data_IF_095048330333
#
_entry.id   IF_095048330333
#
_cell.length_a   1.000
_cell.length_b   1.000
_cell.length_c   1.000
_cell.angle_alpha   90.00
_cell.angle_beta   90.00
_cell.angle_gamma   90.00
#
_symmetry.space_group_name_H-M   'P 1'
#
loop_
_entity.id
_entity.type
_entity.pdbx_description
1 polymer ?
#
# COMPACT_ATOMS: atom_id res chain seq x y z
N UNK A 1 16.79 3.44 35.83
CA UNK A 1 15.81 3.01 35.93
C UNK A 1 14.88 2.98 34.58
N UNK A 2 14.59 2.12 34.06
CA UNK A 2 13.57 1.94 32.56
C UNK A 2 12.09 2.29 33.05
N UNK A 3 11.32 3.52 31.98
CA UNK A 3 10.39 4.20 31.81
C UNK A 3 9.75 3.28 31.72
N UNK A 4 9.19 2.51 32.94
CA UNK A 4 7.79 1.70 32.73
C UNK A 4 6.50 1.49 31.65
N UNK A 5 5.84 1.41 31.52
CA UNK A 5 4.83 1.28 29.94
C UNK A 5 3.48 2.29 30.65
N UNK A 6 3.76 2.68 32.18
CA UNK A 6 3.19 3.68 32.69
C UNK A 6 3.09 5.47 32.22
N UNK A 7 4.35 5.24 31.85
CA UNK A 7 5.36 6.56 31.18
C UNK A 7 4.74 7.13 29.79
N UNK A 8 4.71 5.64 29.38
CA UNK A 8 4.23 6.09 27.40
C UNK A 8 2.58 6.73 27.66
N UNK A 9 1.97 6.08 28.70
CA UNK A 9 0.08 6.36 28.91
C UNK A 9 -0.25 8.56 29.26
N UNK A 10 1.19 8.30 29.42
CA UNK A 10 1.17 10.04 30.05
C UNK A 10 1.37 11.06 28.94
N UNK A 11 1.21 10.61 27.98
CA UNK A 11 1.61 12.00 26.84
C UNK A 11 0.41 11.91 26.52
N UNK A 12 -1.31 11.95 27.32
CA UNK A 12 -2.50 11.72 27.18
C UNK A 12 -2.40 13.15 26.24
N UNK A 13 -2.31 13.69 25.72
CA UNK A 13 -2.51 14.85 24.57
C UNK A 13 -1.77 15.10 23.55
N UNK A 14 -0.60 14.68 23.38
CA UNK A 14 0.56 14.55 21.79
C UNK A 14 -0.01 13.06 21.10
N UNK A 15 -1.04 13.38 20.23
CA UNK A 15 -1.20 12.07 19.06
C UNK A 15 0.32 11.89 18.36
N UNK A 16 0.83 12.79 18.02
CA UNK A 16 2.09 13.03 16.80
C UNK A 16 3.37 13.01 18.01
N UNK A 17 3.79 12.05 18.21
CA UNK A 17 4.67 11.91 19.63
C UNK A 17 6.29 11.91 18.16
N UNK A 18 7.39 12.16 19.03
CA UNK A 18 8.37 12.35 17.91
C UNK A 18 8.55 10.50 17.25
N UNK A 19 8.34 9.55 18.16
CA UNK A 19 8.60 8.43 17.52
C UNK A 19 6.98 8.15 15.85
N UNK A 20 6.15 8.78 16.22
CA UNK A 20 4.76 8.68 15.43
C UNK A 20 5.56 9.85 14.28
N UNK A 21 6.01 10.52 14.40
CA UNK A 21 6.43 11.55 13.58
C UNK A 21 7.52 10.89 12.76
N UNK A 22 8.31 10.19 12.97
CA UNK A 22 9.38 9.78 12.83
C UNK A 22 9.07 8.70 11.37
N UNK A 23 8.38 8.09 12.21
CA UNK A 23 7.63 6.91 11.33
C UNK A 23 6.93 7.24 10.19
N UNK A 24 5.89 8.68 10.05
CA UNK A 24 5.11 9.04 9.17
C UNK A 24 6.04 9.39 8.26
N UNK A 25 7.58 10.29 8.56
CA UNK A 25 8.64 10.86 7.91
C UNK A 25 9.31 9.70 7.04
N UNK A 26 9.00 7.96 7.50
CA UNK A 26 9.52 7.65 7.19
C UNK A 26 9.17 7.21 5.68
N UNK A 27 7.17 6.96 6.24
CA UNK A 27 6.88 6.62 5.19
C UNK A 27 6.29 7.31 3.78
N UNK A 28 7.06 8.65 3.91
CA UNK A 28 6.97 9.83 3.14
C UNK A 28 8.33 9.86 2.41
N UNK A 29 9.91 9.70 2.92
CA UNK A 29 10.88 9.55 2.09
C UNK A 29 10.91 8.47 1.71
N UNK A 30 10.66 7.13 2.37
CA UNK A 30 10.87 5.73 1.01
C UNK A 30 9.74 5.61 0.43
N UNK A 31 8.77 6.08 0.12
CA UNK A 31 7.59 6.10 -1.02
C UNK A 31 7.98 7.14 -1.96
N UNK A 32 8.73 8.15 -1.56
CA UNK A 32 9.20 9.25 -2.09
C UNK A 32 10.56 8.43 -3.38
N UNK A 33 11.53 7.82 -2.48
CA UNK A 33 12.76 7.05 -3.11
C UNK A 33 12.05 6.13 -3.88
N UNK A 34 11.50 5.10 -3.90
CA UNK A 34 10.57 4.52 -4.37
C UNK A 34 9.98 4.78 -6.06
N UNK A 35 9.04 6.20 -5.82
CA UNK A 35 8.53 6.45 -6.41
C UNK A 35 9.38 7.24 -7.66
N UNK A 36 10.24 7.52 -7.57
CA UNK A 36 11.41 8.14 -8.06
C UNK A 36 12.19 7.51 -9.46
N UNK A 37 11.67 5.61 -9.36
CA UNK A 37 12.36 5.10 -10.01
C UNK A 37 11.29 4.40 -11.18
N UNK A 38 10.38 4.33 -10.38
CA UNK A 38 9.08 3.28 -11.20
C UNK A 38 8.92 3.84 -12.99
N UNK A 39 8.63 5.05 -13.26
CA UNK A 39 8.24 5.78 -14.57
C UNK A 39 9.75 5.15 -15.26
N UNK A 40 11.02 4.95 -14.94
CA UNK A 40 12.24 5.16 -15.37
C UNK A 40 12.36 3.60 -15.79
N UNK A 41 11.52 2.17 -14.82
CA UNK A 41 12.15 1.17 -14.78
C UNK A 41 11.84 0.49 -16.35
N UNK A 42 10.87 0.87 -16.96
CA UNK A 42 10.74 -0.02 -18.16
C UNK A 42 11.61 0.55 -19.35
N UNK A 43 11.98 2.20 -19.43
CA UNK A 43 13.29 2.88 -20.22
C UNK A 43 14.28 2.23 -19.36
N UNK A 44 14.73 2.21 -19.07
CA UNK A 44 16.29 1.93 -18.37
C UNK A 44 15.97 0.48 -18.61
N UNK A 45 15.31 -1.02 -18.18
CA UNK A 45 15.45 -2.03 -18.53
C UNK A 45 15.28 -2.21 -20.23
N UNK A 46 14.74 -1.48 -21.06
CA UNK A 46 14.66 -1.21 -22.56
C UNK A 46 16.19 -1.37 -22.83
N UNK A 47 16.72 0.08 -22.65
CA UNK A 47 18.01 0.68 -22.97
C UNK A 47 19.15 -0.22 -22.32
N UNK A 48 18.77 -0.68 -21.04
CA UNK A 48 20.21 -1.18 -20.58
C UNK A 48 20.13 -3.09 -20.95
N UNK A 49 19.20 -3.77 -20.69
CA UNK A 49 19.24 -5.03 -21.13
C UNK A 49 18.43 -5.06 -22.70
N UNK A 50 17.73 -4.34 -23.41
CA UNK A 50 17.16 -4.59 -24.90
C UNK A 50 15.99 -5.49 -24.56
N UNK A 51 15.52 -5.39 -23.14
CA UNK A 51 13.59 -6.09 -23.05
C UNK A 51 12.82 -5.16 -23.82
N UNK A 52 11.93 -6.17 -24.11
CA UNK A 52 10.69 -5.41 -24.67
C UNK A 52 10.12 -4.82 -23.18
N UNK A 53 8.74 -4.14 -24.08
CA UNK A 53 7.69 -4.26 -22.74
C UNK A 53 7.64 -4.95 -22.22
N UNK A 54 6.71 -5.97 -23.11
CA UNK A 54 5.84 -7.03 -22.89
C UNK A 54 7.18 -7.81 -21.54
N UNK A 55 8.14 -7.96 -22.04
CA UNK A 55 9.44 -8.98 -20.89
C UNK A 55 9.22 -8.09 -19.85
N UNK A 56 9.28 -6.63 -19.62
CA UNK A 56 9.70 -5.80 -18.49
C UNK A 56 8.59 -5.91 -17.82
N UNK A 57 7.37 -5.77 -18.39
CA UNK A 57 5.78 -5.93 -17.96
C UNK A 57 5.98 -7.47 -16.92
N UNK A 58 6.09 -8.27 -16.98
CA UNK A 58 6.20 -9.79 -17.22
C UNK A 58 7.11 -9.61 -15.92
N UNK A 59 8.57 -9.14 -15.76
CA UNK A 59 9.01 -9.14 -14.49
C UNK A 59 9.31 -8.51 -13.55
N UNK A 60 8.98 -7.16 -13.79
CA UNK A 60 8.17 -6.09 -12.77
C UNK A 60 6.99 -6.87 -12.15
N UNK A 61 5.92 -7.58 -12.86
CA UNK A 61 4.74 -8.01 -12.51
C UNK A 61 5.25 -9.23 -11.74
N UNK A 62 5.94 -10.37 -11.85
CA UNK A 62 6.43 -11.17 -11.44
C UNK A 62 7.34 -10.74 -9.48
N UNK A 63 8.34 -9.82 -9.90
CA UNK A 63 8.75 -9.40 -8.50
C UNK A 63 7.79 -8.84 -7.99
N UNK A 64 6.93 -7.97 -8.30
CA UNK A 64 5.77 -7.62 -7.38
C UNK A 64 5.03 -8.85 -6.35
N UNK A 65 4.63 -9.66 -7.24
CA UNK A 65 4.12 -10.82 -6.99
C UNK A 65 5.11 -12.16 -5.70
N UNK A 66 5.85 -12.01 -6.23
CA UNK A 66 6.84 -12.65 -5.21
C UNK A 66 7.11 -11.55 -3.77
N UNK A 67 7.59 -10.31 -3.69
CA UNK A 67 7.53 -9.71 -2.53
C UNK A 67 6.14 -9.75 -1.73
N UNK A 68 5.22 -9.90 -2.40
CA UNK A 68 3.81 -9.55 -2.01
C UNK A 68 3.69 -10.76 -1.37
N UNK A 69 3.87 -12.08 -1.58
CA UNK A 69 3.86 -13.53 -0.88
C UNK A 69 5.12 -13.41 -0.02
N UNK A 70 6.34 -12.77 -0.25
CA UNK A 70 7.05 -13.01 0.75
C UNK A 70 6.81 -11.98 2.25
N UNK A 71 6.07 -10.84 1.67
CA UNK A 71 5.44 -9.60 2.74
C UNK A 71 5.25 -10.45 4.26
N UNK A 72 4.32 -11.87 3.78
CA UNK A 72 3.86 -12.64 4.59
C UNK A 72 4.87 -13.15 5.72
N UNK A 73 5.89 -13.44 5.31
CA UNK A 73 6.76 -14.07 6.15
C UNK A 73 7.77 -12.67 7.12
N UNK A 74 7.50 -11.46 6.08
CA UNK A 74 8.31 -10.56 6.14
C UNK A 74 7.14 -10.04 8.12
N UNK A 75 6.21 -10.37 7.80
CA UNK A 75 5.25 -9.66 8.61
C UNK A 75 5.00 -10.65 9.96
N UNK A 76 5.33 -11.64 9.56
CA UNK A 76 6.11 -13.02 11.02
C UNK A 76 7.63 -12.14 11.65
N UNK A 77 8.31 -11.85 11.15
CA UNK A 77 9.54 -11.12 11.11
C UNK A 77 9.31 -10.00 12.18
N UNK A 78 8.32 -9.19 11.64
CA UNK A 78 8.05 -7.99 12.11
C UNK A 78 7.42 -8.50 13.91
N UNK A 79 6.80 -9.52 14.08
CA UNK A 79 6.11 -10.13 15.10
C UNK A 79 7.22 -10.34 16.25
N UNK A 80 8.37 -10.93 15.70
CA UNK A 80 9.33 -12.12 15.96
C UNK A 80 10.54 -10.92 17.22
N UNK A 81 10.65 -9.83 16.15
CA UNK A 81 11.79 -8.84 16.24
C UNK A 81 11.46 -7.30 17.00
N UNK A 82 12.23 -6.48 17.88
CA UNK A 82 12.06 -5.42 17.75
C UNK A 82 11.54 -4.54 16.34
N UNK A 83 10.69 -3.62 16.98
CA UNK A 83 10.27 -2.61 15.85
C UNK A 83 11.67 -1.80 14.63
N UNK A 84 12.50 -1.60 16.36
CA UNK A 84 13.54 -0.82 15.58
C UNK A 84 14.74 -1.56 14.63
N UNK A 85 14.92 -3.31 14.68
CA UNK A 85 15.90 -3.79 13.95
C UNK A 85 15.31 -4.24 12.76
N UNK A 86 14.23 -4.71 12.98
CA UNK A 86 13.26 -4.68 11.67
C UNK A 86 13.40 -3.78 10.56
N UNK A 87 12.78 -2.07 11.32
CA UNK A 87 13.40 -0.92 10.16
C UNK A 87 14.85 -0.85 10.10
N UNK A 88 15.78 -0.70 10.80
CA UNK A 88 17.50 -0.81 10.33
C UNK A 88 17.06 -1.50 9.48
N UNK A 89 17.22 -3.23 9.42
CA UNK A 89 17.73 -4.02 8.76
C UNK A 89 17.39 -3.90 7.27
N UNK A 90 15.45 -3.74 7.31
CA UNK A 90 15.21 -3.42 6.12
C UNK A 90 15.15 -2.38 5.37
N UNK A 91 15.12 -1.30 6.10
CA UNK A 91 16.00 -0.07 5.60
C UNK A 91 17.28 -0.21 4.67
N UNK A 92 17.97 -0.99 5.61
CA UNK A 92 19.65 -1.49 4.88
C UNK A 92 19.28 -2.40 3.77
N UNK A 93 18.34 -3.18 3.69
CA UNK A 93 18.48 -3.72 2.57
C UNK A 93 17.75 -3.29 1.40
N UNK A 94 17.02 -2.14 1.62
CA UNK A 94 16.28 -1.24 0.69
C UNK A 94 17.56 -0.55 0.10
N UNK A 95 18.23 -0.09 0.66
CA UNK A 95 19.34 1.31 0.51
C UNK A 95 19.79 0.41 -0.57
N UNK A 96 20.46 -0.68 -0.18
CA UNK A 96 21.79 -1.90 -0.48
C UNK A 96 20.77 -2.06 -2.05
N UNK A 97 20.15 -2.43 -2.03
CA UNK A 97 19.53 -2.96 -3.03
C UNK A 97 19.26 -1.96 -4.37
N UNK A 98 18.51 -0.99 -4.14
CA UNK A 98 19.10 0.21 -4.86
C UNK A 98 20.25 0.14 -5.42
N UNK A 99 20.97 0.42 -4.63
CA UNK A 99 22.90 0.32 -5.02
C UNK A 99 22.87 -0.54 -5.92
N UNK A 100 22.91 -1.64 -5.38
CA UNK A 100 22.72 -3.08 -6.31
C UNK A 100 22.19 -2.98 -7.61
N UNK A 101 20.79 -2.40 -7.63
CA UNK A 101 20.17 -2.09 -9.03
C UNK A 101 20.93 -1.02 -10.18
N UNK A 102 21.53 0.10 -9.29
CA UNK A 102 22.22 1.12 -10.04
C UNK A 102 23.92 0.53 -10.47
N UNK A 103 24.53 0.16 -9.65
CA UNK A 103 25.94 -0.67 -10.03
C UNK A 103 25.84 -2.39 -11.03
N UNK A 104 25.17 -2.56 -11.18
CA UNK A 104 24.82 -4.15 -11.82
C UNK A 104 24.46 -3.71 -13.42
N UNK A 105 25.38 -4.76 -14.26
CA UNK A 105 25.23 -5.02 -14.92
C UNK A 105 24.79 -6.33 -15.75
N UNK A 106 24.35 -7.11 -14.30
CA UNK A 106 23.23 -8.45 -14.58
C UNK A 106 22.02 -7.82 -14.83
N UNK A 107 21.13 -8.50 -15.23
CA UNK A 107 19.62 -8.70 -16.06
C UNK A 107 19.28 -9.33 -14.58
N UNK A 108 19.47 -10.47 -14.02
CA UNK A 108 19.11 -11.17 -13.51
C UNK A 108 19.53 -10.43 -11.78
N UNK A 109 20.60 -9.93 -11.71
CA UNK A 109 20.77 -9.32 -10.57
C UNK A 109 20.12 -8.41 -10.16
N UNK A 110 19.64 -7.25 -11.17
CA UNK A 110 18.83 -6.32 -11.28
C UNK A 110 17.26 -6.87 -10.92
N UNK A 111 16.79 -7.38 -11.42
CA UNK A 111 15.23 -7.81 -11.04
C UNK A 111 15.32 -8.78 -9.42
N UNK A 112 16.22 -9.26 -9.52
CA UNK A 112 16.84 -9.55 -7.72
C UNK A 112 16.56 -8.33 -7.25
N UNK A 113 17.64 -7.47 -7.32
CA UNK A 113 17.51 -6.06 -6.14
C UNK A 113 15.63 -5.85 -6.48
N UNK A 114 15.48 -5.79 -7.47
CA UNK A 114 13.94 -5.09 -7.53
C UNK A 114 13.16 -5.89 -6.57
N UNK A 115 13.19 -6.99 -6.39
CA UNK A 115 12.59 -8.08 -6.01
C UNK A 115 12.48 -7.56 -4.38
N UNK A 116 13.77 -7.87 -3.80
CA UNK A 116 14.38 -7.06 -2.47
C UNK A 116 13.88 -5.55 -2.28
N UNK A 117 13.94 -4.90 -2.65
CA UNK A 117 13.32 -3.58 -2.45
C UNK A 117 11.88 -3.29 -2.60
N UNK A 118 11.32 -3.79 -3.29
CA UNK A 118 9.34 -4.28 -2.74
C UNK A 118 9.31 -5.04 -1.61
N UNK A 119 9.81 -6.01 -1.22
CA UNK A 119 9.89 -6.67 -0.05
C UNK A 119 10.47 -6.09 1.25
N UNK A 120 11.72 -5.29 1.51
CA UNK A 120 12.04 -4.58 2.15
C UNK A 120 11.37 -3.10 2.43
N UNK A 121 10.73 -2.11 1.40
CA UNK A 121 9.40 -1.66 1.36
C UNK A 121 8.39 -2.52 1.95
N UNK A 122 8.07 -2.99 1.78
CA UNK A 122 6.35 -3.79 2.76
C UNK A 122 6.76 -4.20 3.36
N UNK A 123 7.92 -4.96 4.02
CA UNK A 123 8.29 -4.99 5.72
C UNK A 123 8.26 -4.06 6.74
N UNK A 124 9.04 -2.65 5.84
CA UNK A 124 8.86 -1.42 6.69
C UNK A 124 7.74 -0.76 6.47
N UNK A 125 6.68 -0.94 5.51
CA UNK A 125 5.43 -0.79 5.57
C UNK A 125 4.71 -1.60 6.51
N UNK A 126 4.81 -2.42 6.87
CA UNK A 126 4.15 -3.69 7.84
C UNK A 126 4.59 -2.99 9.57
N UNK A 127 5.73 -2.84 9.48
CA UNK A 127 6.20 -2.35 10.72
C UNK A 127 6.05 -0.91 10.98
N UNK A 128 5.53 0.06 10.02
CA UNK A 128 5.17 1.24 10.18
C UNK A 128 3.58 1.41 11.04
N UNK A 129 3.08 0.29 10.23
CA UNK A 129 1.62 0.36 10.56
C UNK A 129 1.45 -0.36 12.31
N UNK A 130 2.13 -1.64 12.41
CA UNK A 130 2.18 -2.08 13.86
C UNK A 130 2.81 -1.23 14.62
N UNK A 131 3.68 -0.56 14.38
CA UNK A 131 4.44 0.30 15.40
C UNK A 131 3.10 1.58 15.50
N UNK A 132 2.17 2.07 14.90
CA UNK A 132 1.50 3.01 15.24
C UNK A 132 0.37 2.27 15.98
N UNK A 133 0.15 0.81 15.69
CA UNK A 133 -1.06 0.36 16.58
C UNK A 133 -0.45 0.47 17.97
N UNK A 134 0.90 0.11 18.28
CA UNK A 134 1.39 0.22 19.80
C UNK A 134 1.78 1.43 20.07
N UNK A 135 1.68 2.45 19.05
CA UNK A 135 2.57 3.64 20.34
C UNK A 135 1.14 4.73 20.11
N UNK A 136 -0.36 4.68 19.09
CA UNK A 136 -0.74 5.59 19.16
C UNK A 136 -2.20 4.48 20.14
N UNK A 137 -2.89 5.59 20.57
CA UNK A 137 -4.30 5.14 20.87
C UNK A 137 -5.36 4.90 20.04
N UNK A 138 -6.07 3.79 20.10
CA UNK A 138 -7.15 3.23 19.96
C UNK A 138 -8.15 4.15 18.81
N UNK A 139 -8.43 5.20 19.52
CA UNK A 139 -9.47 6.17 18.71
C UNK A 139 -8.73 7.16 17.88
N UNK A 140 -7.10 7.06 18.57
CA UNK A 140 -6.81 7.84 17.10
C UNK A 140 -6.17 7.44 16.02
N UNK A 141 -6.53 6.45 16.08
CA UNK A 141 -5.08 5.16 15.13
C UNK A 141 -5.59 5.64 13.58
N UNK A 142 -6.58 5.78 13.29
CA UNK A 142 -8.11 6.40 11.91
C UNK A 142 -7.18 7.26 11.41
N UNK A 143 -6.85 8.76 12.45
CA UNK A 143 -6.31 10.05 11.68
C UNK A 143 -5.03 9.91 11.53
N UNK A 144 -3.85 9.00 12.10
CA UNK A 144 -2.61 9.22 11.99
C UNK A 144 -2.14 8.14 10.78
N UNK A 145 -3.11 7.03 10.43
CA UNK A 145 -3.07 6.10 9.17
C UNK A 145 -3.51 6.87 7.92
N UNK A 146 -4.72 7.92 8.05
CA UNK A 146 -5.19 8.95 7.24
C UNK A 146 -3.65 9.67 6.89
N UNK A 147 -2.99 10.31 7.75
CA UNK A 147 -1.88 11.00 7.63
C UNK A 147 -0.54 10.27 6.89
N UNK A 148 -0.68 8.66 7.19
CA UNK A 148 0.44 7.98 6.59
C UNK A 148 0.04 7.71 5.14
N UNK A 149 -1.49 7.92 4.97
CA UNK A 149 -1.73 7.69 3.41
C UNK A 149 -1.64 8.78 3.08
N UNK A 150 -1.98 10.10 3.61
CA UNK A 150 -1.72 11.67 2.16
C UNK A 150 -0.05 11.48 2.21
N UNK A 151 0.80 11.37 2.82
CA UNK A 151 2.19 11.02 3.04
C UNK A 151 2.66 10.47 1.89
N UNK A 152 1.75 8.64 1.79
CA UNK A 152 2.23 8.03 1.01
C UNK A 152 1.63 8.57 -0.46
N UNK A 153 0.74 9.39 -1.13
CA UNK A 153 0.32 9.58 -2.14
C UNK A 153 1.22 11.27 -2.28
N UNK A 154 1.50 11.81 -1.63
CA UNK A 154 2.14 13.06 -1.79
C UNK A 154 4.00 12.75 -2.28
N UNK A 155 4.43 11.67 -1.82
CA UNK A 155 5.58 10.99 -2.04
C UNK A 155 5.61 9.96 -3.63
N UNK A 156 4.45 9.33 -4.13
CA UNK A 156 3.55 9.33 -5.32
C UNK A 156 3.92 10.07 -6.02
N UNK A 157 3.46 11.22 -6.08
CA UNK A 157 2.68 12.10 -6.81
C UNK A 157 4.42 13.05 -6.97
N UNK A 158 5.38 13.39 -5.89
CA UNK A 158 6.04 14.10 -6.29
C UNK A 158 7.55 13.19 -6.65
N UNK A 159 7.71 11.91 -6.34
CA UNK A 159 8.70 10.59 -6.80
C UNK A 159 9.14 11.21 -8.48
N UNK A 160 7.50 10.68 -9.17
CA UNK A 160 8.22 10.54 -10.81
C UNK A 160 8.86 12.31 -11.33
N UNK A 161 8.54 13.55 -11.06
CA UNK A 161 8.92 14.48 -11.29
C UNK A 161 10.38 14.33 -10.69
N UNK A 162 10.77 14.29 -9.68
CA UNK A 162 12.43 13.66 -9.68
C UNK A 162 12.66 13.26 -10.21
N UNK A 163 12.38 12.02 -10.45
CA UNK A 163 12.79 10.60 -11.22
C UNK A 163 13.04 11.22 -12.50
N UNK A 164 12.39 11.79 -13.03
CA UNK A 164 12.13 12.38 -14.64
C UNK A 164 13.93 13.49 -14.76
N UNK A 165 13.99 14.33 -13.90
CA UNK A 165 14.81 15.57 -13.38
C UNK A 165 16.30 14.19 -13.31
N UNK A 166 16.24 13.75 -12.73
CA UNK A 166 17.19 12.56 -12.35
C UNK A 166 18.06 12.02 -13.40
N UNK A 167 16.73 11.14 -14.33
CA UNK A 167 17.18 10.59 -15.44
C UNK A 167 17.59 11.25 -16.21
N UNK A 168 17.39 12.89 -16.68
CA UNK A 168 17.85 13.48 -17.49
C UNK A 168 19.73 13.66 -17.41
N UNK A 169 19.91 13.67 -16.12
CA UNK A 169 21.40 14.00 -16.46
C UNK A 169 22.17 12.43 -15.64
N UNK A 170 20.90 11.57 -16.15
CA UNK A 170 21.94 9.93 -16.13
C UNK A 170 20.89 8.86 -15.85
N UNK A 171 21.04 8.12 -16.67
CA UNK A 171 20.08 6.70 -16.50
C UNK A 171 19.46 6.43 -15.39
N UNK A 172 20.96 5.95 -14.57
CA UNK A 172 21.04 5.28 -13.76
C UNK A 172 20.80 6.35 -12.04
N UNK A 173 20.50 7.48 -12.44
CA UNK A 173 21.06 8.82 -11.01
C UNK A 173 19.51 8.66 -10.33
N UNK A 174 17.82 7.79 -10.64
CA UNK A 174 17.26 7.83 -9.75
C UNK A 174 17.21 6.31 -9.05
N UNK A 175 18.14 5.49 -9.13
CA UNK A 175 18.37 4.34 -8.49
C UNK A 175 19.17 4.93 -7.71
N UNK A 176 20.41 5.41 -7.78
CA UNK A 176 21.82 5.87 -7.09
C UNK A 176 20.89 6.94 -5.82
N UNK A 177 19.78 7.50 -6.41
CA UNK A 177 19.22 8.56 -5.15
C UNK A 177 18.31 7.93 -3.92
N UNK A 178 17.72 6.97 -4.57
CA UNK A 178 16.47 6.29 -4.21
C UNK A 178 17.20 5.22 -3.06
N UNK A 179 19.25 4.57 -3.38
CA UNK A 179 19.63 3.68 -2.29
C UNK A 179 20.64 5.36 -1.35
N UNK A 180 20.81 6.17 -1.42
CA UNK A 180 21.04 7.49 -0.42
C UNK A 180 20.25 7.75 -0.14
N UNK A 181 19.15 7.94 -0.46
CA UNK A 181 18.15 8.49 0.22
C UNK A 181 17.56 7.37 1.89
N UNK A 182 17.37 6.32 1.04
CA UNK A 182 17.31 4.37 2.01
C UNK A 182 18.83 4.78 3.36
N UNK A 183 19.89 5.26 2.66
CA UNK A 183 20.93 5.05 3.86
C UNK A 183 21.01 6.18 4.89
N UNK A 184 20.15 7.69 4.08
CA UNK A 184 19.51 8.82 5.01
C UNK A 184 18.42 8.60 5.99
N UNK A 185 17.80 7.50 5.52
CA UNK A 185 17.03 6.66 6.27
C UNK A 185 17.38 5.76 7.47
N UNK A 186 17.84 5.11 7.12
CA UNK A 186 18.72 3.52 7.74
C UNK A 186 19.51 4.99 9.15
N UNK A 187 20.70 5.60 8.96
CA UNK A 187 21.17 6.97 9.58
C UNK A 187 20.48 7.50 10.76
N UNK A 188 19.27 8.00 9.99
CA UNK A 188 17.98 8.82 11.03
C UNK A 188 17.55 8.30 11.83
N UNK A 189 17.02 6.87 11.21
CA UNK A 189 16.03 5.68 12.24
C UNK A 189 16.83 4.99 13.46
N UNK A 190 18.29 5.19 12.95
CA UNK A 190 19.48 4.62 14.00
C UNK A 190 19.80 5.46 15.20
N UNK A 191 19.61 6.69 15.20
CA UNK A 191 20.05 7.53 15.70
C UNK A 191 18.60 8.33 16.19
N UNK A 192 17.90 8.17 16.05
CA UNK A 192 16.11 8.97 16.56
C UNK A 192 15.40 7.96 16.66
N UNK A 193 15.37 7.14 15.93
CA UNK A 193 14.29 5.52 16.05
C UNK A 193 14.30 5.26 17.63
N UNK A 194 12.75 5.18 17.76
CA UNK A 194 12.61 4.67 19.60
C UNK A 194 12.54 3.20 19.18
N UNK A 195 13.71 3.00 20.08
CA UNK A 195 13.93 1.30 20.67
C UNK A 195 12.87 1.20 21.59
N UNK A 196 11.48 0.74 20.56
CA UNK A 196 10.39 -0.14 21.04
C UNK A 196 10.90 -1.28 21.47
N UNK A 197 11.09 -1.83 22.83
CA UNK A 197 10.98 -3.19 23.06
C UNK A 197 10.14 -4.39 22.57
N UNK A 198 10.45 -5.60 22.22
CA UNK A 198 9.53 -6.19 22.32
C UNK A 198 8.26 -6.14 22.89
N UNK A 199 7.04 -6.65 22.08
CA UNK A 199 5.54 -5.97 22.52
C UNK A 199 5.84 -7.67 23.47
N UNK A 200 5.59 -7.25 25.32
CA UNK A 200 5.48 -8.66 26.02
C UNK A 200 4.91 -9.70 25.11
N UNK A 201 5.30 -10.37 24.34
CA UNK A 201 4.67 -11.51 23.63
C UNK A 201 4.51 -12.61 24.38
N UNK A 202 2.99 -12.67 24.52
CA UNK A 202 2.84 -13.85 25.40
C UNK A 202 2.81 -15.34 24.73
N UNK A 203 3.68 -15.01 23.15
CA UNK A 203 3.90 -16.07 22.09
C UNK A 203 4.78 -16.63 22.46
N UNK A 204 5.00 -18.34 23.15
CA UNK A 204 5.24 -19.18 23.08
C UNK A 204 6.88 -18.96 21.98
N UNK A 205 8.06 -18.75 22.89
CA UNK A 205 9.05 -18.63 21.77
C UNK A 205 9.20 -19.44 20.35
N UNK A 206 8.77 -20.71 20.43
CA UNK A 206 8.35 -21.76 19.63
C UNK A 206 7.22 -22.19 18.75
N UNK A 207 6.72 -21.45 18.60
CA UNK A 207 5.49 -21.33 17.57
C UNK A 207 6.29 -21.06 15.84
N UNK A 208 6.02 -22.35 15.24
CA UNK A 208 7.05 -21.98 13.93
C UNK A 208 6.05 -20.82 13.16
N UNK A 209 6.67 -20.41 11.81
CA UNK A 209 5.65 -19.72 10.41
C UNK A 209 4.41 -20.51 10.18
N UNK A 210 4.76 -21.71 9.80
CA UNK A 210 3.56 -22.59 9.31
C UNK A 210 2.83 -22.98 10.16
N UNK A 211 2.38 -22.98 11.16
CA UNK A 211 1.88 -23.18 13.02
C UNK A 211 1.17 -21.64 12.83
N UNK A 212 1.66 -20.57 13.03
CA UNK A 212 0.91 -19.50 12.84
C UNK A 212 0.16 -19.37 11.31
N UNK A 213 0.80 -19.66 10.15
CA UNK A 213 -0.36 -19.50 9.01
C UNK A 213 -1.66 -20.48 9.26
N UNK A 214 -1.63 -21.24 10.10
CA UNK A 214 -2.75 -22.07 10.28
C UNK A 214 -3.42 -21.59 10.81
N UNK A 215 -3.35 -20.56 11.55
CA UNK A 215 -3.96 -20.37 12.54
C UNK A 215 -4.89 -18.27 12.21
N UNK A 216 -4.00 -18.02 11.16
CA UNK A 216 -4.63 -16.90 10.40
C UNK A 216 -5.59 -17.70 9.34
N UNK A 217 -5.14 -18.75 8.32
CA UNK A 217 -6.03 -19.25 7.78
C UNK A 217 -7.45 -19.57 8.73
N UNK A 218 -7.91 -19.67 9.52
CA UNK A 218 -8.48 -19.97 10.89
C UNK A 218 -9.94 -19.02 10.99
N UNK A 219 -8.86 -17.61 10.84
CA UNK A 219 -8.90 -16.39 11.09
C UNK A 219 -10.00 -15.82 9.86
N UNK A 220 -11.06 -16.50 10.33
CA UNK A 220 -12.51 -16.13 9.37
C UNK A 220 -12.98 -14.53 8.80
N UNK A 221 -12.37 -13.69 9.91
CA UNK A 221 -12.07 -12.16 9.50
C UNK A 221 -11.14 -11.78 8.94
N UNK A 222 -10.17 -12.02 9.52
CA UNK A 222 -8.78 -11.79 8.54
C UNK A 222 -9.03 -12.26 6.87
N UNK A 223 -9.45 -13.28 6.86
CA UNK A 223 -9.68 -13.88 5.25
C UNK A 223 -10.44 -13.11 4.46
N UNK A 224 -11.86 -13.06 5.12
CA UNK A 224 -12.94 -12.48 4.44
C UNK A 224 -12.54 -10.83 4.50
N UNK A 225 -10.97 -10.36 5.02
CA UNK A 225 -10.59 -8.61 4.82
C UNK A 225 -9.76 -8.91 3.89
N UNK A 226 -8.88 -9.86 3.89
CA UNK A 226 -7.70 -9.96 3.11
C UNK A 226 -8.44 -10.30 1.45
N UNK A 227 -9.55 -10.95 1.16
CA UNK A 227 -10.50 -11.55 -0.26
C UNK A 227 -11.54 -9.56 -0.45
N UNK A 228 -11.74 -9.39 0.43
CA UNK A 228 -12.42 -7.65 0.44
C UNK A 228 -11.44 -6.69 -0.09
N UNK A 229 -10.10 -6.97 0.50
CA UNK A 229 -9.27 -5.82 0.24
C UNK A 229 -8.22 -6.00 -1.24
N UNK A 230 -8.32 -7.35 -2.04
CA UNK A 230 -8.03 -8.09 -2.90
C UNK A 230 -8.88 -7.29 -4.04
N UNK A 231 -10.03 -7.04 -3.34
CA UNK A 231 -11.06 -6.97 -5.01
C UNK A 231 -11.31 -5.33 -4.83
N UNK A 232 -11.32 -5.01 -3.61
CA UNK A 232 -11.11 -3.42 -3.45
C UNK A 232 -9.63 -2.58 -4.36
N UNK A 233 -8.64 -3.19 -4.06
CA UNK A 233 -7.10 -3.03 -4.56
C UNK A 233 -7.53 -3.11 -6.12
N UNK A 234 -8.35 -4.25 -7.07
CA UNK A 234 -8.47 -4.86 -7.75
C UNK A 234 -9.35 -3.22 -8.68
N UNK A 235 -10.11 -2.55 -7.65
CA UNK A 235 -10.89 -1.49 -8.53
C UNK A 235 -9.81 -0.14 -8.57
N UNK A 236 -9.06 0.07 -7.09
CA UNK A 236 -8.42 1.31 -7.00
C UNK A 236 -7.13 1.27 -7.45
N UNK A 237 -6.21 0.14 -7.28
CA UNK A 237 -4.74 -0.15 -7.49
C UNK A 237 -3.93 0.48 -8.29
N UNK A 238 -4.50 0.19 -9.86
CA UNK A 238 -4.03 1.06 -10.98
C UNK A 238 -5.37 1.16 -11.74
N UNK A 239 -5.97 2.39 -11.36
CA UNK A 239 -7.11 3.19 -12.09
C UNK A 239 -6.53 3.61 -13.25
N UNK A 240 -5.40 4.19 -13.02
CA UNK A 240 -4.73 5.12 -14.50
C UNK A 240 -4.52 3.83 -15.33
N UNK A 241 -3.89 2.73 -15.24
CA UNK A 241 -4.06 1.86 -16.36
C UNK A 241 -5.26 1.34 -16.89
N UNK A 242 -6.12 0.86 -16.07
CA UNK A 242 -7.19 0.20 -16.49
C UNK A 242 -8.14 1.13 -17.35
N UNK A 243 -8.70 2.70 -16.88
CA UNK A 243 -9.02 3.77 -17.32
C UNK A 243 -8.27 4.16 -18.68
N UNK A 244 -6.58 4.08 -18.69
CA UNK A 244 -6.35 4.54 -20.20
C UNK A 244 -5.71 3.63 -21.29
N UNK A 245 -6.61 1.99 -20.91
CA UNK A 245 -6.66 0.84 -21.96
C UNK A 245 -8.41 1.11 -22.13
N UNK A 246 -9.21 1.69 -21.44
CA UNK A 246 -10.64 1.88 -22.03
C UNK A 246 -10.33 3.14 -22.94
N UNK A 247 -9.76 4.27 -22.70
CA UNK A 247 -10.12 5.91 -23.48
C UNK A 247 -8.95 5.42 -25.18
N UNK A 248 -8.13 4.25 -24.80
CA UNK A 248 -7.32 4.19 -26.09
C UNK A 248 -8.25 3.28 -27.13
N UNK A 249 -8.94 1.72 -26.80
CA UNK A 249 -10.03 1.46 -27.33
C UNK A 249 -11.14 2.19 -27.64
N UNK A 250 -11.89 3.68 -27.03
CA UNK A 250 -12.81 4.61 -27.26
C UNK A 250 -12.70 5.16 -27.94
N UNK A 251 -11.37 5.98 -27.59
CA UNK A 251 -10.58 7.50 -28.30
C UNK A 251 -9.57 7.34 -29.14
N UNK A 252 -8.79 8.31 -28.86
CA UNK A 252 -7.32 8.97 -29.61
C UNK A 252 -6.52 9.06 -28.45
N UNK A 253 -5.19 8.38 -28.63
CA UNK A 253 -3.91 8.35 -27.89
C UNK A 253 -3.90 9.96 -26.92
N UNK A 254 -4.09 11.53 -27.90
CA UNK A 254 -4.03 12.26 -27.14
C UNK A 254 -5.21 12.59 -26.45
N UNK A 255 -6.70 12.29 -26.41
CA UNK A 255 -7.31 12.22 -25.56
C UNK A 255 -7.29 11.61 -24.04
N UNK A 256 -6.56 10.29 -24.60
CA UNK A 256 -6.26 9.25 -23.21
C UNK A 256 -5.18 10.22 -22.67
N UNK A 257 -4.44 10.80 -23.04
CA UNK A 257 -3.57 11.56 -22.43
C UNK A 257 -3.68 12.56 -21.65
N UNK A 258 -5.14 13.43 -22.24
CA UNK A 258 -5.47 14.37 -21.19
C UNK A 258 -6.29 13.68 -20.60
N UNK A 259 -6.81 13.04 -20.74
CA UNK A 259 -8.23 12.78 -19.30
C UNK A 259 -7.41 11.72 -18.61
N UNK A 260 -6.22 11.14 -18.61
CA UNK A 260 -5.31 10.73 -17.49
C UNK A 260 -4.60 11.50 -16.80
N UNK A 261 -4.20 12.19 -17.27
CA UNK A 261 -3.34 13.62 -16.55
C UNK A 261 -4.69 14.27 -15.87
N UNK A 262 -5.93 14.80 -16.32
CA UNK A 262 -6.86 15.29 -15.36
C UNK A 262 -6.89 14.68 -14.25
N UNK A 263 -7.27 13.43 -14.14
CA UNK A 263 -7.80 12.14 -13.32
C UNK A 263 -6.90 12.01 -12.31
N UNK A 264 -5.50 11.60 -12.76
CA UNK A 264 -4.22 12.01 -11.86
C UNK A 264 -4.11 12.84 -11.29
N UNK A 265 -4.42 13.83 -11.65
CA UNK A 265 -3.81 15.36 -10.93
C UNK A 265 -5.55 15.39 -9.80
N UNK A 266 -6.65 15.20 -10.40
CA UNK A 266 -7.86 15.19 -9.28
C UNK A 266 -7.74 14.38 -8.19
N UNK A 267 -7.46 13.13 -8.52
CA UNK A 267 -6.85 12.00 -7.39
C UNK A 267 -6.18 12.46 -6.09
N UNK A 268 -4.97 13.07 -7.09
CA UNK A 268 -3.62 13.94 -5.80
C UNK A 268 -4.50 15.03 -5.23
N UNK A 269 -5.14 15.84 -5.62
CA UNK A 269 -5.86 16.95 -5.07
C UNK A 269 -6.73 16.34 -3.86
N UNK A 270 -7.66 15.73 -4.38
CA UNK A 270 -8.57 15.03 -3.43
C UNK A 270 -8.02 14.36 -2.24
N UNK A 271 -6.79 13.90 -2.66
CA UNK A 271 -6.14 12.76 -1.36
C UNK A 271 -5.81 13.79 -0.73
N UNK A 272 -4.99 14.25 -1.36
CA UNK A 272 -3.88 15.76 -0.30
C UNK A 272 -5.09 16.86 0.78
N UNK A 273 -6.32 17.04 0.00
CA UNK A 273 -7.20 18.19 0.75
C UNK A 273 -8.53 17.42 1.50
N UNK A 274 -8.61 16.34 1.91
CA UNK A 274 -9.76 15.37 2.13
C UNK A 274 -9.26 14.97 2.92
N UNK A 275 -8.40 13.56 2.72
CA UNK A 275 -7.85 13.25 3.49
C UNK A 275 -7.81 12.75 4.99
N UNK A 276 -7.42 13.61 5.77
CA UNK A 276 -7.18 14.08 6.74
C UNK A 276 -8.44 14.43 7.37
N UNK A 277 -9.53 15.19 6.86
CA UNK A 277 -10.14 15.47 7.08
C UNK A 277 -11.87 14.56 7.12
N UNK A 278 -11.51 13.44 6.08
CA UNK A 278 -12.47 12.07 6.40
C UNK A 278 -11.91 11.12 7.49
N UNK A 279 -10.86 10.93 7.22
CA UNK A 279 -9.92 9.92 8.35
C UNK A 279 -9.80 9.85 9.62
N UNK A 280 -10.02 11.59 10.08
CA UNK A 280 -10.22 11.91 11.83
C UNK A 280 -11.66 10.99 12.15
N UNK A 281 -12.73 11.11 11.04
CA UNK A 281 -13.94 10.42 11.51
C UNK A 281 -14.07 9.06 11.30
N UNK A 282 -12.85 8.00 10.92
CA UNK A 282 -13.27 6.83 11.34
C UNK A 282 -12.80 6.34 12.15
N UNK A 283 -13.27 5.59 12.94
CA UNK A 283 -13.18 5.26 14.57
C UNK A 283 -13.81 3.76 14.02
N UNK A 284 -13.25 2.79 15.26
CA UNK A 284 -13.79 1.39 15.47
C UNK A 284 -15.30 1.33 15.84
N UNK A 285 -16.40 1.88 15.91
CA UNK A 285 -17.65 2.04 16.35
C UNK A 285 -18.11 2.51 14.96
N UNK A 286 -17.37 2.89 14.25
CA UNK A 286 -18.13 2.96 12.75
C UNK A 286 -17.42 2.28 11.49
N UNK A 287 -16.58 1.36 11.68
CA UNK A 287 -15.73 0.74 10.65
C UNK A 287 -16.51 0.11 9.26
N UNK A 288 -17.71 -0.38 9.98
CA UNK A 288 -18.65 -1.04 8.76
C UNK A 288 -19.32 0.16 7.85
N UNK A 289 -19.98 0.71 8.31
CA UNK A 289 -20.42 1.85 8.26
C UNK A 289 -19.66 3.11 7.23
N UNK A 290 -18.41 3.03 7.28
CA UNK A 290 -17.53 3.97 6.24
C UNK A 290 -17.17 2.53 5.33
N UNK A 291 -17.16 1.21 5.85
CA UNK A 291 -16.59 0.86 4.56
C UNK A 291 -17.90 0.35 3.60
N UNK A 292 -19.12 0.56 3.80
CA UNK A 292 -19.93 0.20 3.16
C UNK A 292 -20.23 1.28 2.19
N UNK A 293 -19.93 3.07 2.77
CA UNK A 293 -19.86 4.21 2.34
C UNK A 293 -19.24 4.38 1.10
N UNK A 294 -17.35 3.56 1.38
CA UNK A 294 -16.96 3.80 0.28
C UNK A 294 -16.76 3.16 -0.51
N UNK A 295 -17.18 1.82 -0.11
CA UNK A 295 -17.66 0.90 -1.32
C UNK A 295 -18.97 1.44 -2.45
N UNK A 296 -20.08 2.52 -2.07
CA UNK A 296 -20.98 2.67 -2.34
C UNK A 296 -20.30 3.75 -3.45
N UNK A 297 -19.24 4.71 -2.60
CA UNK A 297 -18.39 6.18 -3.81
C UNK A 297 -18.36 5.22 -4.80
N UNK A 298 -17.10 4.31 -4.26
CA UNK A 298 -16.70 3.58 -5.58
C UNK A 298 -17.32 3.03 -6.73
N UNK A 299 -19.00 2.51 -6.48
CA UNK A 299 -20.19 1.97 -7.69
C UNK A 299 -20.31 3.39 -7.83
N UNK A 300 -20.71 4.12 -7.23
CA UNK A 300 -21.06 5.78 -8.02
C UNK A 300 -20.06 6.06 -9.01
N UNK A 301 -18.94 5.83 -9.02
CA UNK A 301 -17.61 6.72 -9.42
C UNK A 301 -17.37 6.19 -10.76
N UNK A 302 -17.39 4.92 -10.56
CA UNK A 302 -17.34 3.55 -11.76
C UNK A 302 -18.40 3.66 -12.65
N UNK A 303 -19.66 3.85 -12.38
CA UNK A 303 -20.83 4.11 -12.72
C UNK A 303 -20.69 5.50 -13.80
N UNK A 304 -20.21 6.78 -13.13
CA UNK A 304 -19.89 7.60 -13.03
C UNK A 304 -18.84 7.89 -15.07
N UNK A 305 -17.95 6.95 -14.51
CA UNK A 305 -16.98 6.93 -15.46
C UNK A 305 -17.46 6.06 -16.62
N UNK A 306 -18.59 5.21 -16.45
CA UNK A 306 -19.33 4.57 -17.44
C UNK A 306 -20.34 5.46 -18.76
N UNK A 307 -20.44 6.99 -18.19
CA UNK A 307 -21.20 7.57 -18.86
C UNK A 307 -20.55 8.83 -19.40
N UNK A 308 -19.33 8.95 -18.73
CA UNK A 308 -18.83 9.96 -19.11
C UNK A 308 -17.94 10.26 -20.49
N UNK A 309 -18.97 10.79 -20.92
CA UNK A 309 -17.76 11.53 -22.63
C UNK A 309 -17.26 12.41 -22.40
N UNK A 310 -17.42 13.75 -21.68
CA UNK A 310 -16.47 14.45 -21.98
C UNK A 310 -15.69 15.19 -20.58
N UNK A 311 -14.64 15.86 -20.55
CA UNK A 311 -13.69 15.63 -19.68
C UNK A 311 -14.09 16.16 -18.34
N UNK A 312 -15.09 17.11 -18.30
CA UNK A 312 -15.60 17.62 -16.38
C UNK A 312 -16.06 16.26 -16.18
N UNK A 313 -16.59 15.36 -16.57
CA UNK A 313 -17.92 14.63 -16.36
C UNK A 313 -16.80 13.24 -15.85
N UNK A 314 -15.50 13.47 -16.43
CA UNK A 314 -14.44 12.52 -15.93
C UNK A 314 -14.27 12.54 -14.62
N UNK A 315 -13.55 13.82 -14.21
CA UNK A 315 -12.81 14.89 -13.36
C UNK A 315 -14.48 14.56 -12.44
N UNK A 316 -15.35 14.76 -12.39
CA UNK A 316 -16.61 14.61 -11.25
C UNK A 316 -16.29 13.07 -10.73
N UNK A 317 -16.49 12.05 -12.01
CA UNK A 317 -16.75 10.71 -11.60
C UNK A 317 -15.16 10.61 -10.94
N UNK A 318 -14.31 11.09 -11.46
CA UNK A 318 -13.13 10.84 -10.17
C UNK A 318 -12.89 11.55 -8.97
N UNK A 319 -13.49 12.61 -8.77
CA UNK A 319 -13.51 13.23 -7.34
C UNK A 319 -14.25 12.09 -6.90
N UNK A 320 -15.78 11.94 -7.04
CA UNK A 320 -16.80 10.38 -6.30
C UNK A 320 -15.74 9.19 -5.94
N UNK A 321 -14.54 9.04 -6.89
CA UNK A 321 -14.31 7.74 -6.93
C UNK A 321 -13.15 7.63 -5.54
N UNK A 322 -12.34 8.78 -5.81
CA UNK A 322 -10.98 9.01 -4.62
C UNK A 322 -11.59 9.62 -3.19
N UNK A 323 -13.33 9.41 -3.50
CA UNK A 323 -13.89 10.08 -2.32
C UNK A 323 -14.23 8.36 -1.24
N UNK A 324 -14.41 7.58 -1.78
CA UNK A 324 -14.44 6.17 -2.00
C UNK A 324 -12.78 5.44 -1.46
N UNK A 325 -11.42 5.75 -1.84
CA UNK A 325 -10.81 5.55 -1.84
C UNK A 325 -10.09 6.17 -0.39
N UNK A 326 -9.94 7.22 -0.33
CA UNK A 326 -9.87 7.96 1.15
C UNK A 326 -10.47 7.62 2.10
N UNK A 327 -11.91 7.16 2.29
CA UNK A 327 -12.03 6.30 3.27
C UNK A 327 -12.13 5.18 3.29
N UNK A 328 -11.99 4.32 2.56
CA UNK A 328 -11.59 2.55 2.35
C UNK A 328 -10.43 2.20 3.04
N UNK A 329 -9.06 2.66 2.33
CA UNK A 329 -7.66 2.47 2.91
C UNK A 329 -7.52 2.53 4.29
N UNK A 330 -8.02 3.53 4.92
CA UNK A 330 -7.31 4.01 6.03
C UNK A 330 -8.44 3.46 7.50
N UNK A 331 -9.66 2.68 6.89
CA UNK A 331 -10.18 1.46 7.45
C UNK A 331 -10.37 0.79 7.32
N UNK A 332 -9.61 0.28 5.97
CA UNK A 332 -8.91 -1.39 5.96
C UNK A 332 -7.80 -1.55 7.26
N UNK A 333 -6.74 -0.66 7.24
CA UNK A 333 -5.64 -0.28 8.43
C UNK A 333 -6.60 -0.40 9.36
N UNK A 334 -7.39 0.43 9.93
CA UNK A 334 -8.09 0.42 11.42
C UNK A 334 -8.69 -0.80 11.64
N UNK A 335 -9.58 -1.33 10.51
CA UNK A 335 -9.93 -2.99 10.94
C UNK A 335 -8.91 -3.86 11.53
N UNK A 336 -8.11 -4.11 10.34
CA UNK A 336 -6.99 -5.07 10.37
C UNK A 336 -6.28 -4.87 11.93
N UNK A 337 -5.94 -3.88 12.74
CA UNK A 337 -5.33 -3.15 13.93
C UNK A 337 -6.18 -3.58 14.88
N UNK A 338 -7.71 -3.62 14.92
CA UNK A 338 -8.76 -3.82 15.59
C UNK A 338 -8.58 -5.71 15.83
N UNK A 339 -9.15 -6.22 14.93
CA UNK A 339 -9.01 -7.55 14.79
C UNK A 339 -7.77 -8.40 15.65
N UNK A 340 -6.51 -7.79 14.87
CA UNK A 340 -5.09 -8.35 14.82
C UNK A 340 -4.95 -8.11 16.81
N UNK A 341 -4.49 -9.51 17.06
CA UNK A 341 -3.87 -10.12 18.84
C UNK A 341 -2.71 -8.82 18.49
N UNK A 342 -2.53 -8.43 19.80
CA UNK A 342 -1.41 -7.00 20.02
C UNK A 342 -0.04 -7.96 19.55
N UNK A 343 0.22 -9.58 19.79
CA UNK A 343 1.60 -9.99 19.50
C UNK A 343 1.30 -10.41 17.79
N UNK A 344 0.76 -10.38 17.00
CA UNK A 344 0.48 -10.81 15.52
C UNK A 344 -0.10 -9.59 14.83
N UNK A 345 0.56 -8.36 15.03
CA UNK A 345 -0.22 -7.40 14.26
C UNK A 345 0.58 -7.49 13.18
N UNK A 346 2.07 -7.53 13.01
CA UNK A 346 3.20 -7.62 11.92
C UNK A 346 2.30 -8.70 11.15
N UNK A 347 1.82 -10.06 11.47
CA UNK A 347 1.70 -11.49 10.38
C UNK A 347 0.35 -10.79 9.76
N UNK A 348 -0.61 -9.88 10.56
CA UNK A 348 -1.92 -9.41 10.26
C UNK A 348 -1.80 -8.62 9.07
N UNK A 349 -1.00 -7.53 9.06
CA UNK A 349 -0.93 -6.43 8.13
C UNK A 349 -0.10 -7.23 6.88
N UNK A 350 0.79 -8.48 7.30
CA UNK A 350 1.60 -8.97 6.39
C UNK A 350 0.55 -9.82 5.36
N UNK A 351 -0.30 -10.52 5.96
CA UNK A 351 -1.70 -10.75 5.29
C UNK A 351 -2.59 -10.06 4.68
N UNK A 352 -2.86 -8.90 5.21
CA UNK A 352 -3.66 -8.01 4.38
C UNK A 352 -2.68 -6.96 2.88
N UNK A 353 -1.63 -7.18 3.11
CA UNK A 353 -0.23 -6.41 1.88
C UNK A 353 -0.46 -7.72 1.03
N UNK A 354 -1.21 -8.73 0.96
CA UNK A 354 -1.95 -9.59 0.37
C UNK A 354 -2.70 -9.25 -0.84
N UNK A 355 -3.78 -7.84 -0.41
CA UNK A 355 -4.11 -6.89 -0.96
C UNK A 355 -3.78 -6.90 -2.12
N UNK A 356 -2.47 -6.29 -2.50
CA UNK A 356 -1.66 -5.60 -3.26
C UNK A 356 -1.90 -6.62 -4.69
N UNK A 357 -1.94 -8.22 -4.49
CA UNK A 357 -2.15 -8.63 -5.86
C UNK A 357 -3.69 -8.13 -6.64
N UNK A 358 -4.28 -7.62 -6.02
CA UNK A 358 -5.33 -7.07 -6.67
C UNK A 358 -5.08 -5.52 -7.82
N UNK A 359 -4.16 -5.01 -7.40
CA UNK A 359 -3.25 -4.21 -8.11
C UNK A 359 -2.90 -4.48 -9.51
N UNK A 360 -2.09 -6.10 -9.67
CA UNK A 360 -1.78 -6.87 -11.09
C UNK A 360 -2.99 -7.15 -11.54
N UNK A 361 -4.16 -7.44 -10.66
CA UNK A 361 -5.20 -8.37 -11.53
C UNK A 361 -5.48 -7.46 -11.72
N UNK A 362 -5.84 -5.74 -11.61
CA UNK A 362 -7.31 -4.81 -11.79
C UNK A 362 -6.85 -4.77 -13.18
N UNK A 363 -5.70 -4.03 -13.84
CA UNK A 363 -5.46 -4.23 -15.33
C UNK A 363 -5.56 -4.93 -16.45
N UNK A 364 -5.22 -6.24 -15.63
CA UNK A 364 -5.55 -7.93 -16.79
C UNK A 364 -6.92 -7.87 -17.35
N UNK A 365 -7.53 -8.25 -15.64
CA UNK A 365 -8.94 -8.27 -15.68
C UNK A 365 -9.92 -7.69 -16.80
N UNK A 366 -9.63 -6.14 -16.66
CA UNK A 366 -10.06 -4.94 -17.79
C UNK A 366 -9.94 -5.25 -19.16
N UNK A 367 -8.57 -5.16 -19.26
CA UNK A 367 -8.19 -5.65 -20.33
C UNK A 367 -8.10 -7.22 -21.53
N UNK A 368 -8.98 -7.86 -20.55
CA UNK A 368 -9.28 -9.38 -20.71
C UNK A 368 -10.58 -9.08 -20.80
N UNK A 369 -11.49 -8.34 -20.36
CA UNK A 369 -13.18 -7.81 -20.97
C UNK A 369 -13.45 -7.04 -21.99
N UNK A 370 -12.07 -6.10 -22.51
CA UNK A 370 -11.87 -4.81 -23.31
C UNK A 370 -11.76 -5.62 -24.79
N UNK A 371 -10.89 -6.79 -24.55
CA UNK A 371 -10.73 -7.94 -26.01
C UNK A 371 -12.06 -8.56 -26.35
N UNK A 372 -12.88 -9.40 -25.13
CA UNK A 372 -13.75 -9.95 -25.64
C UNK A 372 -14.75 -9.66 -25.31
N UNK A 373 -15.46 -8.16 -25.32
CA UNK A 373 -16.70 -7.55 -25.18
C UNK A 373 -16.48 -6.55 -25.19
N UNK A 374 -17.98 -5.51 -25.24
CA UNK A 374 -17.65 -4.30 -25.11
C UNK A 374 -17.74 -3.33 -24.83
N UNK A 375 -16.50 -2.05 -24.71
CA UNK A 375 -15.83 -1.29 -23.43
C UNK A 375 -16.67 -1.52 -22.44
N UNK A 376 -17.50 -1.34 -22.43
CA UNK A 376 -18.57 -1.16 -21.36
C UNK A 376 -18.68 -1.94 -20.32
N UNK A 377 -18.42 -3.24 -20.53
CA UNK A 377 -18.68 -4.56 -19.71
C UNK A 377 -17.08 -4.60 -18.61
N UNK A 378 -16.05 -3.44 -18.71
CA UNK A 378 -15.14 -3.43 -18.14
C UNK A 378 -16.02 -3.11 -16.57
N UNK A 379 -16.22 -1.95 -17.19
CA UNK A 379 -16.94 -1.38 -15.67
C UNK A 379 -18.19 -2.11 -14.58
N UNK A 380 -18.82 -3.00 -16.08
CA UNK A 380 -19.74 -4.07 -14.70
C UNK A 380 -18.74 -5.08 -14.11
N UNK A 381 -17.53 -5.41 -14.79
CA UNK A 381 -16.61 -6.09 -13.87
C UNK A 381 -15.85 -5.83 -12.59
N UNK A 382 -15.39 -4.89 -12.91
CA UNK A 382 -15.40 -3.78 -11.70
C UNK A 382 -16.04 -3.43 -10.67
N UNK A 383 -17.47 -3.03 -11.05
CA UNK A 383 -18.85 -2.87 -10.23
C UNK A 383 -18.83 -4.02 -9.59
N UNK A 384 -19.28 -5.28 -10.20
CA UNK A 384 -18.80 -6.86 -9.57
C UNK A 384 -17.97 -6.71 -8.47
N UNK A 385 -16.54 -6.42 -8.57
CA UNK A 385 -15.52 -6.70 -7.36
C UNK A 385 -16.19 -5.70 -6.93
N UNK A 386 -16.87 -4.86 -6.59
CA UNK A 386 -17.20 -3.79 -5.41
C UNK A 386 -17.84 -4.59 -4.54
N UNK A 387 -19.04 -4.60 -5.49
CA UNK A 387 -20.05 -5.70 -4.99
C UNK A 387 -19.80 -7.30 -4.11
N UNK A 388 -18.69 -8.14 -4.57
CA UNK A 388 -18.26 -8.89 -3.93
C UNK A 388 -16.98 -8.53 -3.10
N UNK A 389 -16.64 -7.70 -2.60
CA UNK A 389 -15.52 -7.05 -1.60
C UNK A 389 -16.45 -6.61 -0.38
N UNK A 390 -17.73 -5.72 -0.88
CA UNK A 390 -18.48 -5.23 0.08
C UNK A 390 -19.06 -6.62 0.82
N UNK A 391 -19.65 -7.73 0.34
CA UNK A 391 -20.25 -9.15 1.08
C UNK A 391 -19.02 -9.61 1.82
N UNK A 392 -18.00 -9.85 1.35
CA UNK A 392 -16.88 -9.99 2.56
C UNK A 392 -16.49 -9.30 3.25
N UNK A 393 -16.64 -8.36 3.42
CA UNK A 393 -16.53 -7.15 4.25
C UNK A 393 -17.45 -7.40 5.02
N UNK A 394 -18.86 -7.71 4.58
CA UNK A 394 -20.28 -7.74 5.77
C UNK A 394 -19.89 -8.96 6.32
N UNK A 395 -19.16 -9.94 5.87
CA UNK A 395 -18.88 -11.42 6.21
C UNK A 395 -18.26 -10.97 7.82
N UNK A 396 -17.02 -10.66 7.07
CA UNK A 396 -15.87 -10.32 8.29
C UNK A 396 -16.64 -9.53 9.10
N UNK A 397 -17.02 -8.63 9.16
CA UNK A 397 -17.51 -7.54 10.19
C UNK A 397 -18.62 -8.54 10.77
N UNK A 398 -19.31 -9.20 10.55
CA UNK A 398 -20.36 -10.55 11.27
C UNK A 398 -19.92 -11.52 12.03
N UNK A 399 -18.76 -11.69 11.66
CA UNK A 399 -18.27 -13.23 12.06
C UNK A 399 -17.92 -12.74 13.90
N UNK A 400 -18.04 -13.69 14.22
CA UNK A 400 -18.45 -13.57 16.01
C UNK A 400 -16.67 -13.72 16.09
N UNK A 401 -16.47 -12.33 17.02
CA UNK A 401 -14.77 -12.72 18.10
C UNK A 401 -14.67 -14.27 18.17
N UNK A 402 -14.27 -15.13 17.53
CA UNK A 402 -13.22 -16.48 18.20
C UNK A 402 -12.44 -16.07 18.84
N UNK A 403 -12.59 -15.53 20.23
CA UNK A 403 -11.97 -15.00 21.09
C UNK A 403 -11.51 -16.61 22.36
N UNK A 404 -12.03 -17.73 21.91
CA UNK A 404 -11.20 -18.47 22.05
C UNK A 404 -9.85 -18.76 21.71
N UNK A 405 -8.86 -18.76 22.52
CA UNK A 405 -7.13 -17.95 21.63
C UNK A 405 -6.90 -19.46 22.31
N UNK A 406 -6.29 -20.14 21.28
CA UNK A 406 -5.62 -21.50 21.74
C UNK A 406 -4.24 -21.44 21.55
N UNK A 407 -3.58 -19.81 21.19
CA UNK A 407 -2.28 -20.12 21.41
C UNK A 407 -1.88 -19.15 22.83
#
# INVERSE_FOLDING_TARGET
MKPGAAELTLAEGRVYTTPVMVMLSATFILTLARAMTLPYLVVYCAQRFGLGVADVGLALGGALIASSLLSLYGGFLVDRFSNHRILVVAGSLFALAFGAAFLTDSMALFFLAIVVVNLAYAVIDIAIKAGIGTLVAAQRRGAVFSVKYTLTNIGFAAGPFLGVLLAKAGPGLPFAAASWVGVGFVLLYALFGTKLGKAASDVPPQTGFLEVMGYLLKDYRLVCFTLGGLLSVVVFGQFSAYLSQYLLVTGTPEHTYQVINYLVTTNACVVIGLQYLVGARINQNNLFRMLCLGMLFFLVGLIGFSQAEQVPFWVIAMIVFTIGEIIIIPTEYLFIDFIAPAHLRGIYYGAQNLSNLGAALGPMLCGLALSMYQPQVMFYVLCLCVVLATGFYYMGCKAKDGKDDPL
#
